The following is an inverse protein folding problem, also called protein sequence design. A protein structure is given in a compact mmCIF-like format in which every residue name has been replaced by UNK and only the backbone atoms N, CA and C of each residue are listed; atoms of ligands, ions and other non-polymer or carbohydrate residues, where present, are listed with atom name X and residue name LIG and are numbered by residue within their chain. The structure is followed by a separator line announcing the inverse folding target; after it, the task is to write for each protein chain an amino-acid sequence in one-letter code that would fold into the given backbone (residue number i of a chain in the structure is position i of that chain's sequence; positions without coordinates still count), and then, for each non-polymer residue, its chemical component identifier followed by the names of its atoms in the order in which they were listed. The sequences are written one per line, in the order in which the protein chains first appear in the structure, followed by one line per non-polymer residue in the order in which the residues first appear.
data_IF_203518934426
#
_entry.id   IF_203518934426
#
_cell.length_a   1.000
_cell.length_b   1.000
_cell.length_c   1.000
_cell.angle_alpha   90.00
_cell.angle_beta   90.00
_cell.angle_gamma   90.00
#
_symmetry.space_group_name_H-M   'P 1'
#
loop_
_entity.id
_entity.type
_entity.pdbx_description
1 polymer ?
#
# COMPACT_ATOMS: atom_id res chain seq x y z
N UNK A 1 -8.30 7.22 -10.48
CA UNK A 1 -6.97 7.56 -11.07
C UNK A 1 -5.79 6.60 -10.86
N UNK A 2 -5.66 6.48 -9.69
CA UNK A 2 -4.35 5.86 -9.14
C UNK A 2 -4.90 4.16 -9.41
N UNK A 3 -5.77 3.69 -8.55
CA UNK A 3 -6.69 2.79 -8.49
C UNK A 3 -6.98 2.05 -10.37
N UNK A 4 -7.14 2.99 -11.29
CA UNK A 4 -7.45 2.72 -12.74
C UNK A 4 -6.02 2.67 -13.23
N UNK A 5 -5.12 2.90 -12.51
CA UNK A 5 -3.44 2.92 -13.40
C UNK A 5 -3.07 1.28 -12.80
N UNK A 6 -3.40 1.22 -11.76
CA UNK A 6 -2.90 -0.03 -11.31
C UNK A 6 -3.98 -1.33 -12.04
N UNK A 7 -5.39 -1.18 -11.98
CA UNK A 7 -5.87 -2.18 -12.58
C UNK A 7 -5.53 -2.43 -14.02
N UNK A 8 -5.09 -0.99 -14.80
CA UNK A 8 -5.01 -1.12 -15.82
C UNK A 8 -3.75 -1.83 -16.07
N UNK A 9 -2.67 -2.12 -15.43
CA UNK A 9 -1.24 -2.89 -15.44
C UNK A 9 -1.78 -3.94 -14.97
N UNK A 10 -2.42 -4.45 -13.94
CA UNK A 10 -2.32 -5.59 -13.29
C UNK A 10 -4.32 -5.81 -13.18
N UNK A 11 -4.93 -6.74 -13.85
CA UNK A 11 -6.31 -6.79 -13.48
C UNK A 11 -6.05 -7.08 -11.77
N UNK A 12 -5.37 -8.23 -11.35
CA UNK A 12 -5.41 -8.69 -9.78
C UNK A 12 -4.90 -7.71 -8.88
N UNK A 13 -3.90 -6.88 -8.88
CA UNK A 13 -3.44 -6.15 -8.16
C UNK A 13 -4.53 -4.75 -8.61
N UNK A 14 -5.41 -4.22 -9.54
CA UNK A 14 -6.64 -3.78 -9.06
C UNK A 14 -7.67 -3.88 -8.01
N UNK A 15 -8.12 -5.33 -8.31
CA UNK A 15 -8.85 -6.28 -7.13
C UNK A 15 -8.04 -5.97 -6.07
N UNK A 16 -6.95 -6.07 -5.63
CA UNK A 16 -5.94 -6.22 -4.14
C UNK A 16 -6.30 -4.76 -3.57
N UNK A 17 -6.27 -3.76 -4.40
CA UNK A 17 -6.31 -2.02 -3.92
C UNK A 17 -7.81 -1.88 -3.82
N UNK A 18 -9.11 -2.07 -4.31
CA UNK A 18 -9.72 -2.39 -4.16
C UNK A 18 -10.75 -2.94 -3.08
N UNK A 19 -9.94 -4.29 -2.60
CA UNK A 19 -10.07 -4.53 -1.03
C UNK A 19 -9.55 -4.21 -0.16
N UNK A 20 -8.60 -3.17 -0.20
CA UNK A 20 -7.95 -2.45 0.95
C UNK A 20 -8.89 -1.11 1.13
N UNK A 21 -9.62 -0.49 0.24
CA UNK A 21 -10.08 0.22 0.18
C UNK A 21 -11.36 -0.46 1.20
N UNK A 22 -12.44 -1.32 0.52
CA UNK A 22 -13.53 -1.97 0.95
C UNK A 22 -12.92 -2.49 2.80
N UNK A 23 -12.48 -2.90 2.48
CA UNK A 23 -11.43 -3.23 4.14
C UNK A 23 -10.75 -2.01 5.63
N UNK A 24 -10.91 -0.51 4.65
CA UNK A 24 -10.17 0.22 5.20
C UNK A 24 -9.35 0.72 5.35
N UNK A 25 -8.08 -0.62 5.23
CA UNK A 25 -6.39 -0.31 5.32
C UNK A 25 -6.18 0.86 5.16
N UNK A 26 -6.39 1.89 4.26
CA UNK A 26 -6.37 3.41 3.89
C UNK A 26 -6.73 4.35 4.62
N UNK A 27 -5.99 4.92 5.61
CA UNK A 27 -6.01 5.83 5.99
C UNK A 27 -5.20 7.59 5.66
N UNK A 28 -6.10 8.04 4.68
CA UNK A 28 -5.53 9.16 3.58
C UNK A 28 -6.01 10.43 4.82
N UNK A 29 -6.92 10.35 5.68
CA UNK A 29 -7.66 11.81 6.67
C UNK A 29 -6.83 12.33 7.17
N UNK A 30 -6.30 13.64 6.98
CA UNK A 30 -5.44 14.68 7.69
C UNK A 30 -6.51 14.79 9.34
N UNK A 31 -5.87 14.99 10.52
CA UNK A 31 -6.18 14.90 11.72
C UNK A 31 -5.50 15.47 12.78
N UNK A 32 -5.46 16.36 13.81
CA UNK A 32 -4.54 17.05 14.58
C UNK A 32 -4.47 15.59 15.54
N UNK A 33 -3.01 15.31 15.89
CA UNK A 33 -2.40 13.80 17.05
C UNK A 33 -2.04 13.36 15.86
N UNK A 34 -2.46 12.78 14.04
CA UNK A 34 -2.33 11.80 13.49
C UNK A 34 -0.57 12.43 13.18
N UNK A 35 -0.15 10.82 12.73
CA UNK A 35 1.09 11.42 12.65
C UNK A 35 1.75 11.72 11.01
N UNK A 36 2.24 12.24 10.62
CA UNK A 36 2.36 13.29 9.27
C UNK A 36 3.17 11.95 8.25
N UNK A 37 3.04 12.73 7.02
CA UNK A 37 3.89 11.33 5.88
C UNK A 37 2.92 10.88 5.43
N UNK A 38 3.68 9.73 5.09
CA UNK A 38 3.17 8.20 4.34
C UNK A 38 3.88 7.41 4.73
N UNK A 39 3.08 5.47 5.15
CA UNK A 39 3.94 4.36 5.24
C UNK A 39 2.84 3.65 4.75
N UNK A 40 3.47 2.24 4.34
CA UNK A 40 2.66 1.07 4.07
C UNK A 40 3.37 -0.18 5.18
N UNK A 41 2.74 -0.62 5.95
CA UNK A 41 2.85 -2.01 7.00
C UNK A 41 2.26 -2.87 6.66
N UNK A 42 3.14 -4.09 6.44
CA UNK A 42 2.48 -5.20 5.71
C UNK A 42 2.04 -5.88 6.86
N UNK A 43 0.69 -6.56 6.72
CA UNK A 43 0.06 -7.23 7.34
C UNK A 43 -0.12 -8.85 6.71
N UNK A 44 0.75 -10.11 7.53
CA UNK A 44 1.32 -11.30 6.91
C UNK A 44 -0.08 -12.07 7.57
N UNK A 45 -0.60 -12.08 8.50
CA UNK A 45 -1.78 -12.80 8.81
C UNK A 45 -3.09 -12.72 8.14
N UNK A 46 -3.39 -11.70 7.12
CA UNK A 46 -4.08 -10.85 6.75
C UNK A 46 -3.80 -11.23 5.00
N UNK A 47 -2.84 -11.47 4.84
CA UNK A 47 -2.07 -11.22 3.39
C UNK A 47 -2.28 -10.10 2.72
N UNK A 48 -2.34 -9.12 3.41
CA UNK A 48 -2.83 -7.72 2.76
C UNK A 48 -1.08 -6.45 3.67
N UNK A 49 -2.25 -5.29 3.56
CA UNK A 49 -1.27 -4.11 3.79
C UNK A 49 -1.97 -2.81 4.73
N UNK A 50 -1.61 -2.35 5.38
CA UNK A 50 -2.30 -0.95 5.41
C UNK A 50 -1.35 -0.14 5.51
N UNK A 51 -1.90 1.24 5.28
CA UNK A 51 -1.26 2.53 4.51
C UNK A 51 -2.15 3.38 5.18
N UNK A 52 -1.04 4.51 5.81
CA UNK A 52 -0.96 5.52 6.44
C UNK A 52 -0.55 6.40 5.46
N UNK A 53 -1.45 7.57 5.22
CA UNK A 53 -0.94 8.60 4.75
C UNK A 53 -1.85 10.17 5.11
N UNK A 54 -0.72 11.41 4.87
CA UNK A 54 -1.56 12.33 5.17
C UNK A 54 -1.75 12.94 3.48
N UNK A 55 -3.08 12.78 2.74
CA UNK A 55 -3.52 13.72 1.81
C UNK A 55 -4.43 14.52 1.86
N UNK A 56 -3.72 15.85 1.03
CA UNK A 56 -4.16 17.00 1.39
C UNK A 56 -4.39 17.56 -0.08
N UNK A 57 -4.70 16.28 -1.45
CA UNK A 57 -5.22 16.59 -2.83
C UNK A 57 -4.62 17.38 -3.70
N UNK A 58 -3.31 17.91 -3.60
CA UNK A 58 -2.03 17.69 -4.31
C UNK A 58 -1.24 16.40 -4.88
N UNK A 59 -1.25 16.72 -5.90
CA UNK A 59 -0.41 16.31 -7.07
C UNK A 59 0.47 14.98 -6.76
N UNK A 60 1.70 15.60 -5.53
CA UNK A 60 2.57 15.46 -5.06
C UNK A 60 1.75 14.13 -3.73
N UNK A 61 0.60 14.45 -3.14
CA UNK A 61 -0.20 13.16 -2.62
C UNK A 61 -0.43 12.20 -3.26
N UNK A 62 -0.66 12.18 -4.56
CA UNK A 62 -0.96 11.03 -5.75
C UNK A 62 0.22 10.09 -6.07
N UNK A 63 2.04 10.62 -6.44
CA UNK A 63 2.15 9.72 -6.64
C UNK A 63 3.12 8.96 -5.42
N UNK A 64 2.71 9.62 -4.40
CA UNK A 64 3.40 9.25 -2.86
C UNK A 64 1.94 8.07 -2.53
N UNK A 65 0.75 7.92 -2.72
CA UNK A 65 -0.43 6.98 -2.98
C UNK A 65 0.42 6.18 -3.60
N UNK A 66 0.52 5.94 -4.71
CA UNK A 66 1.13 4.98 -5.75
C UNK A 66 2.45 4.22 -5.05
N UNK A 67 3.38 5.36 -4.81
CA UNK A 67 4.52 4.73 -3.78
C UNK A 67 3.57 3.57 -2.87
N UNK A 68 3.01 4.31 -2.05
CA UNK A 68 2.58 3.46 -1.03
C UNK A 68 1.99 2.19 -0.95
N UNK A 69 1.20 2.40 -2.14
CA UNK A 69 0.67 1.35 -3.21
C UNK A 69 1.29 0.02 -3.91
N UNK A 70 2.30 0.66 -4.33
CA UNK A 70 3.74 -0.29 -4.89
C UNK A 70 4.38 -1.06 -3.55
N UNK A 71 4.35 -0.66 -2.46
CA UNK A 71 4.74 -1.67 -1.18
C UNK A 71 3.17 -2.82 -0.47
N UNK A 72 2.49 -2.08 -0.74
CA UNK A 72 1.45 -2.72 -0.42
C UNK A 72 1.08 -4.09 -1.90
N UNK A 73 1.25 -3.91 -2.75
CA UNK A 73 1.45 -4.75 -3.38
C UNK A 73 2.20 -6.03 -3.43
N UNK A 74 3.93 -5.57 -3.07
CA UNK A 74 4.95 -6.07 -2.47
C UNK A 74 4.36 -6.71 -1.26
N UNK A 75 3.93 -6.45 -0.68
CA UNK A 75 2.76 -7.31 0.60
C UNK A 75 2.21 -8.23 0.34
N UNK A 76 1.23 -8.08 -0.50
CA UNK A 76 0.19 -9.21 -1.34
C UNK A 76 0.90 -10.02 -1.96
N UNK A 77 2.07 -10.15 -2.49
CA UNK A 77 2.64 -10.91 -3.19
C UNK A 77 3.83 -11.30 -2.07
N UNK A 78 4.68 -11.50 -1.58
CA UNK A 78 5.44 -12.10 -0.71
C UNK A 78 4.91 -12.53 0.42
N UNK A 79 3.93 -11.81 1.02
CA UNK A 79 2.74 -13.01 2.45
C UNK A 79 2.49 -14.26 2.15
N UNK A 80 2.08 -14.54 0.60
CA UNK A 80 1.34 -15.11 0.00
C UNK A 80 2.42 -16.02 -0.66
N UNK A 81 3.20 -15.97 -0.77
CA UNK A 81 4.94 -16.53 -0.88
C UNK A 81 5.27 -17.10 -0.65
N UNK A 82 5.47 -16.64 0.53
CA UNK A 82 6.81 -16.65 1.43
C UNK A 82 6.22 -16.81 3.16
N UNK A 83 6.57 -17.47 4.25
CA UNK A 83 6.68 -17.99 5.16
C UNK A 83 7.50 -16.36 6.06
N UNK A 84 6.69 -16.10 7.17
CA UNK A 84 7.51 -14.94 7.86
C UNK A 84 8.88 -15.22 8.35
N UNK A 85 9.88 -16.28 8.76
CA UNK A 85 10.80 -16.83 8.61
C UNK A 85 11.93 -16.38 7.66
N UNK A 86 11.31 -16.03 5.95
CA UNK A 86 11.48 -15.75 5.03
C UNK A 86 11.32 -14.71 4.79
N UNK A 87 10.60 -14.08 5.21
CA UNK A 87 9.81 -12.24 4.55
C UNK A 87 10.58 -11.53 5.12
N UNK A 88 12.12 -11.20 5.00
CA UNK A 88 12.70 -9.98 5.15
C UNK A 88 13.12 -9.14 3.90
N UNK A 89 12.87 -8.47 3.56
CA UNK A 89 12.82 -7.44 2.23
C UNK A 89 13.75 -6.51 2.65
N UNK A 90 14.81 -6.39 2.22
CA UNK A 90 15.96 -5.21 2.18
C UNK A 90 15.30 -3.78 1.51
N UNK A 91 15.82 -3.01 2.14
CA UNK A 91 15.46 -1.11 1.40
C UNK A 91 15.48 -1.31 0.56
N UNK A 92 16.78 -1.44 -0.22
CA UNK A 92 16.96 -1.48 -1.15
C UNK A 92 16.12 -2.03 -2.52
N UNK A 93 15.14 -2.88 -2.45
CA UNK A 93 14.68 -4.06 -2.74
C UNK A 93 12.88 -3.42 -2.95
N UNK A 94 12.63 -2.80 -1.40
CA UNK A 94 11.36 -2.55 -1.28
C UNK A 94 11.19 -1.05 -1.92
N UNK A 95 12.15 -0.40 -2.53
CA UNK A 95 12.01 1.04 -2.95
C UNK A 95 12.09 1.15 -5.13
N UNK A 96 12.24 -0.28 -5.30
CA UNK A 96 12.47 -0.09 -6.47
C UNK A 96 11.33 0.46 -7.42
#
# INVERSE_FOLDING_TARGET
MVVGAYADFDPEIGNWIDEMYERRHIDGVVRNGKRSGAFCATWHAGQSAYILQSFNGIMGDLFTQAHELGHAMHAYLGTRAQKPNNYEIGSCIAET
#
